data_IF_062798091222
#
_entry.id   IF_062798091222
#
_cell.length_a   1.000
_cell.length_b   1.000
_cell.length_c   1.000
_cell.angle_alpha   90.00
_cell.angle_beta   90.00
_cell.angle_gamma   90.00
#
_symmetry.space_group_name_H-M   'P 1'
#
loop_
_entity.id
_entity.type
_entity.pdbx_description
1 polymer ?
#
# COMPACT_ATOMS: atom_id res chain seq x y z
N UNK A 1 0.08 -20.31 -7.68
CA UNK A 1 0.22 -19.93 -5.98
C UNK A 1 1.94 -18.65 -6.28
N UNK A 2 1.84 -17.30 -5.44
CA UNK A 2 2.46 -16.89 -5.33
C UNK A 2 2.34 -15.25 -5.36
N UNK A 3 3.36 -14.67 -4.79
CA UNK A 3 3.10 -13.36 -4.49
C UNK A 3 2.49 -12.58 -5.50
N UNK A 4 2.10 -11.08 -5.67
CA UNK A 4 1.70 -10.38 -7.14
C UNK A 4 3.16 -9.73 -7.15
N UNK A 5 3.37 -10.28 -8.48
CA UNK A 5 5.03 -9.65 -8.87
C UNK A 5 5.82 -10.67 -8.98
N UNK A 6 5.28 -12.11 -8.03
CA UNK A 6 6.25 -13.16 -7.97
C UNK A 6 6.27 -14.07 -10.05
N UNK A 7 5.92 -13.40 -10.80
CA UNK A 7 5.49 -13.64 -12.56
C UNK A 7 5.17 -15.10 -12.94
N UNK A 8 3.78 -15.50 -12.28
CA UNK A 8 3.18 -16.33 -11.98
C UNK A 8 2.45 -16.72 -13.79
N UNK A 9 2.37 -15.31 -13.96
CA UNK A 9 1.80 -15.13 -15.67
C UNK A 9 2.68 -15.82 -16.78
N UNK A 10 3.66 -15.62 -16.14
CA UNK A 10 5.08 -16.23 -17.14
C UNK A 10 5.38 -17.78 -16.94
N UNK A 11 5.25 -17.93 -16.03
CA UNK A 11 4.99 -19.83 -15.62
C UNK A 11 4.07 -20.14 -16.69
N UNK A 12 2.79 -19.65 -16.34
CA UNK A 12 1.46 -19.84 -16.79
C UNK A 12 2.08 -19.94 -18.44
N UNK A 13 2.63 -19.34 -18.90
CA UNK A 13 2.27 -19.15 -20.35
C UNK A 13 3.33 -20.03 -20.63
N UNK A 14 4.18 -21.06 -20.19
CA UNK A 14 5.25 -22.26 -20.26
C UNK A 14 4.84 -22.95 -19.84
N UNK A 15 4.07 -23.18 -19.44
CA UNK A 15 3.61 -24.78 -18.70
C UNK A 15 1.99 -24.91 -19.59
N UNK A 16 1.30 -24.36 -19.99
CA UNK A 16 0.31 -24.21 -20.16
C UNK A 16 0.09 -24.86 -21.61
N UNK A 17 -1.07 -25.83 -22.07
CA UNK A 17 -1.36 -26.07 -23.26
C UNK A 17 -2.51 -24.88 -23.79
N UNK A 18 -2.08 -24.50 -25.27
CA UNK A 18 -2.61 -23.55 -25.60
C UNK A 18 -4.62 -23.90 -25.55
N UNK A 19 -4.79 -24.91 -25.10
CA UNK A 19 -6.41 -25.24 -24.73
C UNK A 19 -6.72 -25.44 -23.43
N UNK A 20 -6.21 -25.07 -22.48
CA UNK A 20 -6.38 -24.95 -20.68
C UNK A 20 -7.26 -23.29 -20.72
N UNK A 21 -7.81 -23.84 -19.68
CA UNK A 21 -9.04 -23.48 -19.38
C UNK A 21 -8.41 -22.12 -18.16
N UNK A 22 -8.05 -21.45 -18.62
CA UNK A 22 -7.03 -20.50 -17.34
C UNK A 22 -8.78 -19.60 -16.52
N UNK A 23 -8.39 -19.63 -15.54
CA UNK A 23 -9.53 -18.82 -14.79
C UNK A 23 -8.73 -17.85 -13.70
N UNK A 24 -8.32 -16.50 -14.24
CA UNK A 24 -7.81 -15.41 -13.33
C UNK A 24 -9.29 -14.55 -12.78
N UNK A 25 -9.18 -14.71 -11.51
CA UNK A 25 -9.83 -13.36 -10.97
C UNK A 25 -9.86 -12.19 -11.21
N UNK A 26 -8.41 -11.86 -11.60
CA UNK A 26 -7.88 -10.29 -12.34
C UNK A 26 -8.77 -10.40 -13.71
N UNK A 27 -8.91 -10.88 -14.61
CA UNK A 27 -9.18 -10.75 -15.85
C UNK A 27 -10.83 -11.03 -16.33
N UNK A 28 -11.58 -11.64 -14.43
CA UNK A 28 -12.97 -11.36 -14.68
C UNK A 28 -13.43 -10.22 -13.95
N UNK A 29 -12.68 -9.47 -13.25
CA UNK A 29 -12.83 -7.64 -13.07
C UNK A 29 -13.28 -7.13 -14.06
N UNK A 30 -12.80 -6.68 -15.05
CA UNK A 30 -13.49 -5.88 -16.15
C UNK A 30 -14.82 -6.37 -16.71
N UNK A 31 -15.48 -7.44 -15.86
CA UNK A 31 -16.95 -8.05 -16.47
C UNK A 31 -18.16 -7.44 -15.26
N UNK A 32 -17.07 -6.71 -14.02
CA UNK A 32 -17.76 -6.33 -12.93
C UNK A 32 -18.33 -4.86 -13.84
N UNK A 33 -19.72 -4.19 -13.29
CA UNK A 33 -20.73 -3.26 -13.77
C UNK A 33 -20.09 -1.98 -13.29
N UNK A 34 -19.36 -1.96 -12.27
CA UNK A 34 -19.14 -1.05 -11.20
C UNK A 34 -16.88 -1.08 -11.98
N UNK A 35 -16.58 -1.95 -12.78
CA UNK A 35 -14.98 -2.02 -12.77
C UNK A 35 -14.71 -0.66 -13.61
N UNK A 36 -13.96 0.35 -13.03
CA UNK A 36 -13.27 1.14 -14.00
C UNK A 36 -11.33 1.06 -13.32
N UNK A 37 -10.64 1.53 -14.43
CA UNK A 37 -9.20 1.58 -14.55
C UNK A 37 -8.92 2.51 -13.66
N UNK A 38 -9.56 3.23 -12.97
CA UNK A 38 -9.28 4.80 -11.96
C UNK A 38 -10.44 4.23 -11.18
N UNK A 39 -11.12 3.09 -10.71
CA UNK A 39 -11.68 3.32 -9.10
C UNK A 39 -11.04 3.56 -7.93
N UNK A 40 -11.56 3.64 -7.02
CA UNK A 40 -11.73 4.23 -5.97
C UNK A 40 -11.18 3.00 -4.89
N UNK A 41 -10.33 2.84 -3.64
CA UNK A 41 -9.86 1.53 -2.68
C UNK A 41 -11.47 1.17 -2.63
N UNK A 42 -12.41 1.51 -1.95
CA UNK A 42 -13.78 1.22 -1.63
C UNK A 42 -14.46 0.18 -2.54
N UNK A 43 -14.50 0.38 -4.06
CA UNK A 43 -15.06 0.16 -5.46
C UNK A 43 -13.89 -1.28 -5.61
N UNK A 44 -12.52 -1.00 -5.46
CA UNK A 44 -11.66 -2.33 -6.06
C UNK A 44 -11.93 -3.36 -5.28
N UNK A 45 -11.79 -2.86 -4.00
CA UNK A 45 -12.14 -4.38 -2.90
C UNK A 45 -13.45 -4.88 -3.06
N UNK A 46 -14.48 -4.33 -3.36
CA UNK A 46 -15.85 -4.65 -4.12
C UNK A 46 -15.67 -5.65 -5.28
N UNK A 47 -15.29 -5.06 -5.87
CA UNK A 47 -14.89 -6.06 -7.50
C UNK A 47 -13.97 -6.86 -7.53
N UNK A 48 -12.84 -6.80 -6.55
CA UNK A 48 -12.25 -7.83 -6.38
C UNK A 48 -12.89 -8.94 -5.36
N UNK A 49 -13.53 -8.32 -4.35
CA UNK A 49 -14.35 -9.77 -3.58
C UNK A 49 -15.07 -10.69 -4.64
N UNK A 50 -15.78 -9.81 -5.54
CA UNK A 50 -16.67 -10.30 -6.40
C UNK A 50 -16.12 -11.02 -7.59
N UNK A 51 -14.95 -11.04 -8.42
CA UNK A 51 -14.05 -11.61 -8.78
C UNK A 51 -13.72 -12.56 -8.86
N UNK A 52 -13.22 -12.51 -7.50
CA UNK A 52 -12.48 -14.36 -6.74
C UNK A 52 -14.23 -14.82 -6.52
N UNK A 53 -15.05 -14.38 -6.17
CA UNK A 53 -16.48 -15.67 -6.23
C UNK A 53 -16.53 -15.87 -7.47
N UNK A 54 -16.44 -15.17 -8.68
CA UNK A 54 -16.83 -15.61 -10.27
C UNK A 54 -15.90 -16.34 -9.99
N UNK A 55 -14.56 -16.56 -10.11
CA UNK A 55 -13.36 -17.50 -10.48
C UNK A 55 -13.87 -18.67 -9.91
N UNK A 56 -14.80 -18.89 -9.11
CA UNK A 56 -15.15 -19.89 -8.01
C UNK A 56 -15.68 -20.57 -8.37
N UNK A 57 -16.94 -20.12 -8.75
CA UNK A 57 -18.06 -20.57 -9.42
C UNK A 57 -17.63 -21.31 -11.03
N UNK A 58 -16.81 -20.16 -11.81
CA UNK A 58 -16.26 -20.48 -13.11
C UNK A 58 -15.35 -22.13 -12.78
N UNK A 59 -14.85 -22.08 -11.77
CA UNK A 59 -13.60 -23.43 -11.48
C UNK A 59 -14.94 -24.31 -11.54
N UNK A 60 -15.54 -24.47 -10.28
CA UNK A 60 -16.58 -25.79 -9.84
C UNK A 60 -17.71 -25.80 -10.86
N UNK A 61 -18.26 -24.90 -12.15
CA UNK A 61 -18.80 -25.59 -13.27
C UNK A 61 -17.66 -25.88 -14.35
N UNK A 62 -16.59 -25.60 -14.67
CA UNK A 62 -15.67 -26.00 -15.64
C UNK A 62 -15.20 -27.44 -15.25
N UNK A 63 -15.30 -27.95 -13.95
CA UNK A 63 -14.80 -29.35 -13.03
C UNK A 63 -16.10 -29.81 -13.36
N UNK A 64 -17.44 -29.60 -12.83
CA UNK A 64 -18.51 -30.28 -12.78
C UNK A 64 -18.79 -30.84 -14.27
N UNK A 65 -18.78 -30.18 -15.68
CA UNK A 65 -19.56 -30.25 -16.66
C UNK A 65 -18.35 -31.07 -17.72
N UNK A 66 -16.77 -31.09 -17.08
CA UNK A 66 -16.13 -32.11 -17.65
C UNK A 66 -15.88 -32.29 -18.94
N UNK A 67 -16.57 -30.96 -19.45
CA UNK A 67 -15.67 -30.89 -20.47
C UNK A 67 -14.16 -30.21 -21.49
N UNK A 68 -13.40 -29.56 -19.95
CA UNK A 68 -12.29 -29.19 -20.45
C UNK A 68 -11.26 -30.37 -19.44
N UNK A 69 -10.38 -30.86 -20.61
CA UNK A 69 -9.37 -31.50 -19.63
C UNK A 69 -8.24 -31.04 -19.15
N UNK A 70 -8.09 -29.64 -19.11
CA UNK A 70 -6.79 -29.26 -18.49
C UNK A 70 -7.67 -27.90 -17.98
N UNK A 71 -7.81 -27.49 -16.52
CA UNK A 71 -8.18 -26.08 -16.32
C UNK A 71 -7.04 -25.54 -15.08
N UNK A 72 -6.83 -24.38 -15.14
CA UNK A 72 -6.08 -23.45 -14.33
C UNK A 72 -6.39 -22.61 -13.30
N UNK A 73 -6.22 -22.76 -12.54
CA UNK A 73 -6.63 -21.94 -11.40
C UNK A 73 -5.57 -20.99 -10.79
N UNK A 74 -5.91 -19.84 -11.38
CA UNK A 74 -4.70 -18.96 -10.09
C UNK A 74 -5.03 -18.33 -9.38
N UNK A 75 -4.42 -18.14 -8.40
CA UNK A 75 -4.47 -17.81 -6.82
C UNK A 75 -3.48 -17.32 -6.40
N UNK A 76 -3.18 -16.86 -5.36
CA UNK A 76 -2.20 -15.92 -4.68
C UNK A 76 -1.70 -17.22 -3.33
N UNK A 77 -2.53 -18.33 -3.75
CA UNK A 77 -2.55 -19.49 -2.62
C UNK A 77 -2.18 -19.24 -1.09
N UNK A 78 -2.91 -17.77 -0.30
CA UNK A 78 -2.53 -17.32 1.21
C UNK A 78 -3.26 -17.80 1.83
N UNK A 79 -4.94 -18.43 1.51
CA UNK A 79 -5.79 -19.09 2.32
C UNK A 79 -5.78 -20.79 1.73
N UNK A 80 -5.00 -21.26 2.80
CA UNK A 80 -5.30 -22.87 1.89
C UNK A 80 -6.42 -23.68 2.14
N UNK A 81 -7.40 -23.71 3.24
CA UNK A 81 -8.53 -24.26 3.82
C UNK A 81 -8.90 -23.94 2.69
N UNK A 82 -9.63 -22.76 1.48
CA UNK A 82 -10.04 -22.28 0.20
C UNK A 82 -9.75 -23.14 -0.60
N UNK A 83 -8.50 -23.62 -0.52
CA UNK A 83 -7.71 -24.24 -1.91
C UNK A 83 -7.90 -25.59 -1.88
N UNK A 84 -7.87 -25.87 -0.70
CA UNK A 84 -8.36 -27.43 -0.20
C UNK A 84 -9.46 -27.83 -0.74
N UNK A 85 -10.79 -27.10 -0.46
CA UNK A 85 -11.85 -27.55 -0.93
C UNK A 85 -11.95 -27.62 -2.24
N UNK A 86 -11.09 -26.91 -3.38
CA UNK A 86 -11.57 -26.71 -4.77
C UNK A 86 -10.56 -28.06 -5.06
N UNK A 87 -9.35 -28.07 -4.87
CA UNK A 87 -8.78 -29.62 -4.82
C UNK A 87 -9.37 -30.87 -5.03
N UNK A 88 -9.74 -31.04 -3.66
CA UNK A 88 -10.42 -32.36 -3.35
C UNK A 88 -11.92 -32.52 -4.29
N UNK A 89 -12.51 -31.25 -4.81
CA UNK A 89 -13.26 -31.46 -5.48
C UNK A 89 -13.06 -31.89 -7.45
N UNK A 90 -11.86 -31.21 -7.15
CA UNK A 90 -11.23 -31.60 -8.44
C UNK A 90 -10.65 -33.60 -9.05
N UNK A 91 -10.47 -33.50 -8.16
CA UNK A 91 -10.07 -35.36 -7.36
C UNK A 91 -11.07 -36.21 -7.43
N UNK A 92 -12.10 -35.40 -6.79
CA UNK A 92 -13.13 -36.52 -6.64
C UNK A 92 -14.21 -36.98 -8.21
N UNK A 93 -13.58 -35.43 -9.13
CA UNK A 93 -14.25 -35.80 -10.35
C UNK A 93 -13.11 -36.52 -11.11
N UNK A 94 -11.91 -36.80 -10.73
CA UNK A 94 -10.82 -37.61 -11.59
C UNK A 94 -10.16 -36.74 -11.88
N UNK A 95 -9.74 -35.63 -11.42
CA UNK A 95 -8.63 -34.59 -12.07
C UNK A 95 -7.52 -34.62 -11.64
N UNK A 96 -6.43 -35.21 -12.31
CA UNK A 96 -4.99 -34.87 -11.53
C UNK A 96 -5.12 -33.62 -11.46
N UNK A 97 -4.43 -33.36 -10.16
CA UNK A 97 -4.07 -32.38 -9.34
C UNK A 97 -2.63 -31.78 -8.99
N UNK A 98 -2.39 -30.82 -9.69
CA UNK A 98 -0.78 -30.06 -9.57
C UNK A 98 -0.89 -28.34 -8.71
N UNK A 99 0.00 -28.65 -7.74
CA UNK A 99 0.54 -27.29 -7.45
C UNK A 99 1.57 -26.27 -7.60
N UNK A 100 1.13 -25.39 -8.05
CA UNK A 100 2.72 -24.47 -8.83
C UNK A 100 2.86 -23.49 -7.67
N UNK A 101 3.97 -23.39 -7.16
CA UNK A 101 4.23 -22.15 -6.32
C UNK A 101 5.36 -21.30 -7.16
N UNK A 102 5.24 -20.27 -7.84
CA UNK A 102 6.14 -19.62 -8.24
C UNK A 102 6.95 -18.61 -7.31
N UNK A 103 7.89 -18.72 -7.11
CA UNK A 103 8.55 -18.27 -5.84
C UNK A 103 9.70 -17.27 -6.19
N UNK A 104 9.79 -16.10 -5.43
CA UNK A 104 10.80 -15.13 -5.51
C UNK A 104 10.98 -14.38 -4.46
N UNK A 105 12.16 -13.96 -3.93
CA UNK A 105 12.05 -12.75 -2.84
C UNK A 105 11.39 -11.79 -2.48
N UNK A 106 10.56 -11.56 -1.35
CA UNK A 106 9.98 -10.49 -1.34
C UNK A 106 10.06 -8.95 -2.02
N UNK A 107 11.23 -8.78 -1.59
CA UNK A 107 11.91 -7.56 -2.23
C UNK A 107 11.83 -7.80 -3.77
N UNK A 108 12.15 -8.49 -4.41
CA UNK A 108 12.09 -8.65 -5.69
C UNK A 108 10.20 -8.53 -6.33
N UNK A 109 9.63 -9.27 -5.52
CA UNK A 109 8.10 -9.29 -5.77
C UNK A 109 7.44 -7.78 -5.52
N UNK A 110 8.09 -7.24 -4.55
CA UNK A 110 7.75 -5.66 -3.96
C UNK A 110 7.92 -4.62 -5.36
N UNK A 111 9.06 -4.93 -5.90
CA UNK A 111 10.18 -3.89 -7.21
C UNK A 111 9.43 -4.83 -8.10
N UNK A 112 8.92 -5.59 -8.47
CA UNK A 112 7.93 -6.04 -9.71
C UNK A 112 6.85 -5.70 -9.79
N UNK A 113 6.01 -5.37 -8.81
CA UNK A 113 4.45 -4.80 -8.37
C UNK A 113 4.75 -3.75 -8.37
N UNK A 114 5.45 -2.63 -8.51
CA UNK A 114 6.17 -1.24 -8.19
C UNK A 114 6.15 -0.95 -9.89
N UNK A 115 6.93 -2.03 -10.90
CA UNK A 115 7.19 -1.85 -12.29
C UNK A 115 5.97 -1.78 -12.75
N UNK A 116 5.14 -3.03 -12.55
CA UNK A 116 3.80 -3.12 -13.00
C UNK A 116 3.01 -1.99 -13.05
N UNK A 117 2.78 -1.41 -11.88
CA UNK A 117 1.84 -0.58 -11.93
C UNK A 117 1.89 1.25 -12.78
N UNK A 118 3.45 1.14 -13.22
CA UNK A 118 3.46 1.98 -14.58
C UNK A 118 3.16 1.68 -15.43
N UNK A 119 2.87 0.29 -15.86
CA UNK A 119 2.98 0.13 -17.59
C UNK A 119 1.42 0.12 -17.62
N UNK A 120 0.53 0.98 -17.23
CA UNK A 120 -0.86 0.95 -17.51
C UNK A 120 -1.57 0.88 -18.48
N UNK A 121 -0.62 1.38 -19.76
CA UNK A 121 -1.27 0.77 -20.61
C UNK A 121 -1.06 -0.18 -21.47
N UNK A 122 -0.38 -1.23 -20.72
CA UNK A 122 -0.71 -2.65 -21.78
C UNK A 122 -0.73 -4.14 -20.61
N UNK A 123 -0.68 -4.09 -19.33
CA UNK A 123 -0.81 -5.77 -19.15
C UNK A 123 -0.99 -5.55 -17.62
N UNK A 124 -0.75 -4.69 -16.66
CA UNK A 124 -0.73 -4.87 -15.19
C UNK A 124 -1.62 -3.83 -14.43
N UNK A 125 -2.10 -4.12 -13.39
CA UNK A 125 -2.64 -3.52 -11.99
C UNK A 125 -1.52 -3.54 -11.01
N UNK A 126 -1.34 -2.06 -10.09
CA UNK A 126 -0.63 -2.51 -8.69
C UNK A 126 -1.01 -3.08 -8.05
N UNK A 127 -0.85 -4.00 -7.03
CA UNK A 127 -1.22 -4.38 -6.17
C UNK A 127 -0.90 -3.73 -4.67
N UNK A 128 -1.80 -2.81 -3.75
CA UNK A 128 -1.37 -2.44 -2.53
C UNK A 128 -0.27 -3.35 -1.80
N UNK A 129 0.81 -2.27 -1.75
CA UNK A 129 1.82 -3.73 -1.10
C UNK A 129 1.71 -4.38 0.43
N UNK A 130 0.48 -3.54 0.95
CA UNK A 130 0.50 -3.97 1.86
C UNK A 130 -0.38 -5.33 1.88
N UNK A 131 -1.27 -5.77 1.19
CA UNK A 131 -1.66 -7.01 0.47
C UNK A 131 -0.72 -7.95 0.92
N UNK A 132 1.09 -7.87 -0.27
CA UNK A 132 1.55 -8.67 -0.14
C UNK A 132 2.52 -8.82 0.95
N UNK A 133 2.68 -7.98 1.84
CA UNK A 133 3.18 -8.42 3.24
C UNK A 133 2.58 -8.84 4.22
N UNK A 134 1.04 -9.05 4.17
CA UNK A 134 -0.17 -9.95 4.46
C UNK A 134 0.41 -11.21 4.09
N UNK A 135 0.24 -11.46 2.85
CA UNK A 135 0.10 -12.41 2.13
C UNK A 135 1.51 -13.66 2.44
N UNK A 136 2.99 -12.60 2.20
CA UNK A 136 4.22 -13.28 2.38
C UNK A 136 4.09 -14.11 4.00
N UNK A 137 4.24 -13.83 4.44
CA UNK A 137 4.06 -15.25 5.83
C UNK A 137 3.62 -15.90 5.66
N UNK A 138 2.54 -16.45 5.00
CA UNK A 138 1.49 -17.26 5.25
C UNK A 138 1.65 -18.54 3.91
N UNK A 139 2.52 -17.77 3.15
CA UNK A 139 2.87 -18.94 1.95
C UNK A 139 3.03 -19.96 2.31
N UNK A 140 4.28 -19.82 2.60
CA UNK A 140 5.25 -21.35 2.68
C UNK A 140 4.65 -22.50 3.41
N UNK A 141 3.76 -22.08 4.57
CA UNK A 141 2.17 -23.13 5.01
C UNK A 141 1.70 -23.52 4.54
N UNK A 142 1.41 -21.98 4.00
CA UNK A 142 0.05 -22.57 2.72
C UNK A 142 0.53 -23.92 2.10
N UNK A 143 1.45 -23.83 1.01
CA UNK A 143 2.22 -24.61 0.21
C UNK A 143 2.76 -25.87 1.02
N UNK A 144 3.08 -26.05 1.89
CA UNK A 144 3.46 -26.87 2.71
C UNK A 144 1.91 -28.00 3.21
N UNK A 145 0.96 -27.44 3.54
CA UNK A 145 -0.26 -28.07 3.44
C UNK A 145 -1.45 -28.35 2.21
N UNK A 146 -0.67 -27.86 0.96
CA UNK A 146 -1.38 -27.79 0.24
C UNK A 146 -0.79 -29.48 -0.70
N UNK A 147 0.36 -28.94 -0.58
CA UNK A 147 1.42 -30.01 -1.44
C UNK A 147 1.09 -31.70 -0.81
N UNK A 148 0.73 -31.76 -0.03
CA UNK A 148 -0.09 -32.80 0.89
C UNK A 148 -1.32 -33.77 0.14
N UNK A 149 -1.94 -32.72 -0.57
CA UNK A 149 -2.90 -33.30 -0.99
C UNK A 149 -3.42 -33.17 -2.12
N UNK A 150 -2.59 -32.69 -3.19
CA UNK A 150 -2.72 -33.09 -4.46
C UNK A 150 -1.37 -33.73 -4.78
N UNK A 151 -1.84 -34.14 -6.31
CA UNK A 151 -0.48 -35.44 -6.89
C UNK A 151 0.59 -35.08 -6.83
N UNK A 152 0.66 -33.82 -6.95
CA UNK A 152 2.28 -33.22 -7.56
C UNK A 152 2.07 -31.88 -7.28
N UNK A 153 3.11 -31.53 -6.41
CA UNK A 153 3.86 -29.91 -5.90
C UNK A 153 4.95 -29.48 -6.12
N UNK A 154 4.92 -28.47 -7.10
CA UNK A 154 6.44 -28.22 -7.14
C UNK A 154 6.43 -26.61 -7.15
N UNK A 155 7.57 -25.97 -6.49
CA UNK A 155 7.96 -25.15 -5.98
C UNK A 155 9.04 -24.54 -7.12
N UNK A 156 8.83 -23.37 -7.91
CA UNK A 156 9.70 -22.83 -9.13
C UNK A 156 10.11 -21.39 -8.70
N UNK A 157 11.51 -21.64 -8.42
CA UNK A 157 12.34 -19.91 -8.45
C UNK A 157 12.26 -19.42 -9.94
N UNK A 158 11.57 -18.03 -9.63
CA UNK A 158 11.63 -17.38 -11.19
C UNK A 158 12.46 -15.89 -10.66
N UNK A 159 13.29 -16.19 -10.26
CA UNK A 159 14.54 -15.15 -10.70
C UNK A 159 15.94 -16.33 -10.46
N UNK A 160 16.90 -15.44 -10.45
CA UNK A 160 18.35 -15.90 -10.59
C UNK A 160 19.17 -15.16 -9.92
N UNK A 161 20.32 -15.54 -8.78
CA UNK A 161 21.14 -14.61 -7.81
C UNK A 161 21.94 -13.88 -8.93
N UNK A 162 22.70 -14.54 -10.24
CA UNK A 162 23.21 -13.89 -10.92
C UNK A 162 22.81 -12.42 -11.49
N UNK A 163 21.41 -12.28 -11.30
CA UNK A 163 20.71 -11.25 -12.36
C UNK A 163 20.70 -9.89 -11.95
N UNK A 164 21.23 -9.77 -10.60
CA UNK A 164 21.47 -8.72 -9.80
C UNK A 164 19.81 -7.85 -9.53
N UNK A 165 18.80 -8.86 -10.08
CA UNK A 165 17.73 -7.84 -9.54
C UNK A 165 17.73 -8.04 -7.97
N UNK A 166 17.90 -8.62 -7.17
CA UNK A 166 17.91 -8.76 -5.51
C UNK A 166 18.38 -7.96 -5.35
N UNK A 167 19.49 -7.47 -5.54
CA UNK A 167 20.39 -6.20 -4.93
C UNK A 167 19.32 -4.31 -5.73
N UNK A 168 19.37 -4.76 -6.68
CA UNK A 168 17.95 -3.68 -7.23
C UNK A 168 16.94 -3.69 -6.69
N UNK A 169 16.24 -4.68 -6.02
CA UNK A 169 15.15 -4.44 -5.41
C UNK A 169 15.28 -4.32 -3.84
N UNK A 170 16.46 -4.52 -2.91
CA UNK A 170 16.70 -4.40 -1.90
C UNK A 170 17.06 -2.86 -1.94
N UNK A 171 17.61 -2.26 -2.97
CA UNK A 171 17.74 -0.94 -2.99
C UNK A 171 16.80 0.14 -3.26
N UNK A 172 15.95 -0.38 -3.94
CA UNK A 172 14.51 0.09 -4.07
C UNK A 172 13.77 -0.08 -2.97
N UNK A 173 13.93 -0.96 -2.43
CA UNK A 173 12.92 -0.75 -0.85
C UNK A 173 13.69 -0.09 0.46
N UNK A 174 15.16 0.16 0.31
CA UNK A 174 15.52 1.13 0.49
C UNK A 174 15.18 2.56 0.63
N UNK A 175 15.23 2.70 -0.58
CA UNK A 175 15.39 4.00 -1.21
C UNK A 175 13.74 4.75 -0.85
N UNK A 176 12.53 4.08 -1.19
CA UNK A 176 11.04 3.86 -1.39
C UNK A 176 10.63 2.83 -0.80
N UNK A 177 10.33 3.38 1.18
CA UNK A 177 10.14 1.83 1.76
C UNK A 177 9.01 1.54 2.03
N UNK A 178 8.47 -0.30 1.82
CA UNK A 178 6.92 -0.21 2.61
C UNK A 178 6.51 -0.47 3.27
N UNK A 179 5.06 -0.51 3.60
CA UNK A 179 3.67 -0.33 2.34
C UNK A 179 3.57 0.76 1.67
N UNK A 180 3.18 1.14 0.43
CA UNK A 180 2.69 1.61 -0.39
C UNK A 180 0.92 1.62 -1.21
N UNK A 181 0.44 2.10 -0.97
CA UNK A 181 -0.79 2.54 -0.90
C UNK A 181 -1.22 2.44 -2.82
N UNK A 182 -0.46 3.30 -3.81
CA UNK A 182 -0.26 3.49 -5.11
C UNK A 182 1.09 3.00 -5.23
N UNK A 183 1.09 2.69 -6.64
CA UNK A 183 2.46 2.96 -7.23
C UNK A 183 3.14 4.10 -6.90
N UNK A 184 4.60 3.59 -7.10
CA UNK A 184 5.43 5.33 -7.14
C UNK A 184 5.38 5.97 -8.37
N UNK A 185 5.98 7.26 -8.09
CA UNK A 185 5.73 8.50 -9.21
C UNK A 185 6.95 7.91 -10.38
N UNK A 186 8.14 7.32 -9.61
CA UNK A 186 9.27 7.27 -10.70
C UNK A 186 9.86 5.80 -10.28
N UNK A 187 10.31 5.00 -11.07
CA UNK A 187 11.10 4.07 -11.32
C UNK A 187 12.41 3.57 -11.76
N UNK A 188 13.03 2.55 -10.84
CA UNK A 188 14.31 2.18 -11.89
C UNK A 188 14.90 2.69 -13.33
N UNK A 189 15.84 3.58 -13.39
CA UNK A 189 15.77 4.07 -14.59
C UNK A 189 15.23 5.24 -15.48
N UNK A 190 14.38 5.64 -14.63
CA UNK A 190 13.91 7.14 -14.71
C UNK A 190 14.98 8.30 -13.61
N UNK A 191 14.82 9.19 -14.63
CA UNK A 191 15.36 10.40 -14.32
C UNK A 191 15.07 10.88 -12.87
N UNK A 192 15.90 11.06 -12.07
CA UNK A 192 15.50 11.54 -10.68
C UNK A 192 14.78 10.66 -9.69
N UNK A 193 15.25 9.01 -10.36
CA UNK A 193 14.65 8.26 -9.50
C UNK A 193 15.72 7.94 -8.22
N UNK A 194 15.57 7.89 -6.80
CA UNK A 194 16.55 7.82 -5.70
C UNK A 194 16.91 8.64 -5.23
N UNK A 195 17.21 10.15 -5.97
CA UNK A 195 17.75 11.19 -5.72
C UNK A 195 17.18 11.37 -4.25
N UNK A 196 17.85 12.44 -3.42
CA UNK A 196 17.59 12.86 -2.33
C UNK A 196 16.66 13.82 -2.28
N UNK A 197 16.25 14.06 -1.29
CA UNK A 197 15.41 15.20 -1.35
C UNK A 197 16.77 16.72 -1.39
N UNK A 198 15.93 17.82 -1.62
CA UNK A 198 16.55 19.23 -1.23
C UNK A 198 16.78 19.51 -0.06
N UNK A 199 17.84 19.99 0.38
CA UNK A 199 18.54 20.39 1.83
C UNK A 199 19.03 18.52 2.17
N UNK A 200 19.36 17.12 1.54
CA UNK A 200 19.76 16.33 2.30
C UNK A 200 21.30 16.38 1.85
N UNK A 201 22.04 15.73 3.18
CA UNK A 201 23.25 16.01 2.92
C UNK A 201 24.23 14.54 2.66
N UNK A 202 25.71 14.62 1.58
CA UNK A 202 25.82 13.71 1.36
C UNK A 202 26.69 12.84 2.74
N UNK A 203 26.71 11.56 2.44
CA UNK A 203 27.12 10.53 3.70
C UNK A 203 28.89 11.72 3.87
N UNK A 204 29.40 11.79 5.06
CA UNK A 204 30.35 11.83 5.29
C UNK A 204 31.30 11.30 4.79
N UNK A 205 32.89 11.90 4.11
CA UNK A 205 33.52 11.09 3.54
C UNK A 205 34.78 10.21 4.82
N UNK A 206 34.43 11.32 6.19
CA UNK A 206 35.35 11.15 6.80
C UNK A 206 35.52 9.96 7.31
N UNK A 207 36.85 9.11 7.72
CA UNK A 207 36.91 8.01 8.40
C UNK A 207 36.53 8.10 9.77
N UNK A 208 35.86 6.83 10.71
CA UNK A 208 35.44 7.09 12.05
C UNK A 208 34.45 7.93 12.49
N UNK A 209 33.78 8.82 11.27
CA UNK A 209 32.67 9.16 11.37
C UNK A 209 31.35 8.65 11.30
N UNK A 210 30.49 8.36 11.99
CA UNK A 210 29.19 8.02 12.16
C UNK A 210 28.03 8.44 11.22
N UNK A 211 27.99 9.47 10.16
CA UNK A 211 27.47 10.54 9.82
C UNK A 211 27.46 9.96 8.26
N UNK A 212 27.41 8.50 8.20
CA UNK A 212 27.20 7.66 7.01
C UNK A 212 25.75 7.12 6.47
N UNK A 213 24.61 7.50 6.71
CA UNK A 213 23.61 7.29 6.34
C UNK A 213 22.94 7.94 4.90
N UNK A 214 23.25 7.28 3.82
CA UNK A 214 22.13 7.84 2.59
C UNK A 214 20.34 8.08 2.82
N UNK A 215 20.39 9.39 2.55
CA UNK A 215 19.14 9.81 2.65
C UNK A 215 18.17 9.08 1.68
N UNK A 216 17.03 8.69 1.36
CA UNK A 216 16.49 8.36 0.21
C UNK A 216 15.23 9.59 -0.11
N UNK A 217 14.30 9.61 -1.17
CA UNK A 217 13.17 10.45 -1.30
C UNK A 217 12.20 9.68 -0.48
N UNK A 218 12.66 9.62 0.76
CA UNK A 218 11.68 8.61 1.82
C UNK A 218 10.17 10.07 1.75
N UNK A 219 9.09 9.19 2.64
CA UNK A 219 7.96 10.32 2.46
C UNK A 219 6.83 9.56 3.44
N UNK A 220 5.98 10.19 4.25
CA UNK A 220 4.66 9.88 5.22
C UNK A 220 3.95 9.06 4.22
N UNK A 221 3.49 8.05 4.76
CA UNK A 221 2.26 7.41 4.28
C UNK A 221 1.00 8.44 4.20
N UNK A 222 -0.01 7.79 3.37
CA UNK A 222 -1.56 8.55 4.13
C UNK A 222 -1.82 9.17 4.89
N UNK A 223 -1.91 7.69 6.27
CA UNK A 223 -2.21 7.73 7.35
C UNK A 223 -1.65 9.01 8.30
N UNK A 224 0.37 8.30 8.30
CA UNK A 224 0.63 9.42 8.97
C UNK A 224 0.07 11.25 8.49
N UNK A 225 0.12 11.31 6.81
CA UNK A 225 0.13 13.13 6.14
C UNK A 225 -1.14 13.32 6.57
N UNK A 226 -2.06 12.13 6.56
CA UNK A 226 -3.91 12.58 7.10
C UNK A 226 -3.81 13.13 8.61
N UNK A 227 -3.00 12.59 9.44
CA UNK A 227 -2.68 12.59 11.15
C UNK A 227 -1.57 14.43 11.27
N UNK A 228 -0.95 14.38 10.39
CA UNK A 228 0.21 15.77 10.56
C UNK A 228 -1.05 16.69 9.25
N UNK A 229 -1.59 16.70 8.63
CA UNK A 229 -2.62 17.87 8.45
C UNK A 229 -3.75 18.07 9.64
N UNK A 230 -4.22 17.16 9.95
CA UNK A 230 -5.31 17.53 10.93
C UNK A 230 -4.63 18.43 12.26
N UNK A 231 -3.40 17.70 12.65
CA UNK A 231 -2.37 18.27 13.59
C UNK A 231 -2.64 19.63 13.24
N UNK A 232 -2.11 20.31 11.68
CA UNK A 232 -1.53 21.25 11.50
C UNK A 232 -3.06 22.41 12.04
N UNK A 233 -4.30 21.93 10.82
CA UNK A 233 -5.39 22.67 10.85
C UNK A 233 -5.51 22.34 12.58
N UNK A 234 -5.49 22.37 13.62
CA UNK A 234 -6.04 22.50 15.09
C UNK A 234 -4.80 23.23 15.01
N UNK A 235 -3.57 23.12 14.98
CA UNK A 235 -2.63 24.52 15.90
C UNK A 235 -3.12 25.76 15.00
N UNK A 236 -3.55 25.72 13.72
CA UNK A 236 -3.85 26.97 13.01
C UNK A 236 -4.96 27.50 13.63
N UNK A 237 -6.40 26.76 14.10
CA UNK A 237 -7.26 27.13 14.90
C UNK A 237 -7.11 27.59 16.02
N UNK A 238 -6.48 26.56 16.98
CA UNK A 238 -6.40 27.07 18.57
C UNK A 238 -5.27 28.24 18.58
N UNK A 239 -4.38 28.63 18.08
CA UNK A 239 -3.00 29.41 18.03
C UNK A 239 -3.45 30.90 16.92
N UNK A 240 -4.30 30.84 16.09
CA UNK A 240 -4.95 31.54 15.13
C UNK A 240 -3.79 31.64 13.92
N UNK A 241 -3.30 30.45 13.89
CA UNK A 241 -2.21 30.71 12.64
C UNK A 241 -0.59 30.48 13.03
N UNK A 242 -0.50 31.04 14.29
CA UNK A 242 0.72 30.91 15.07
C UNK A 242 1.10 29.70 15.60
N UNK A 243 2.11 29.39 14.64
CA UNK A 243 2.24 27.56 14.84
C UNK A 243 3.59 27.95 15.55
N UNK A 244 4.43 28.85 15.18
CA UNK A 244 5.77 29.37 15.99
C UNK A 244 5.28 29.48 17.03
N UNK A 245 4.51 29.94 17.67
CA UNK A 245 4.10 30.72 19.47
C UNK A 245 4.14 28.90 20.26
N UNK A 246 3.41 28.03 19.26
CA UNK A 246 2.99 26.76 19.90
C UNK A 246 4.67 25.93 20.22
N UNK A 247 5.76 25.82 19.08
CA UNK A 247 6.75 25.64 18.98
C UNK A 247 7.70 26.19 19.97
N UNK A 248 7.77 27.54 19.91
CA UNK A 248 8.45 27.84 21.08
C UNK A 248 8.12 27.78 22.36
N UNK A 249 6.90 27.91 22.89
CA UNK A 249 6.22 27.70 24.36
C UNK A 249 6.24 26.62 24.83
N UNK A 250 6.23 25.48 24.00
CA UNK A 250 5.32 23.94 23.95
C UNK A 250 6.49 23.38 23.97
N UNK A 251 6.86 23.02 22.78
CA UNK A 251 7.93 21.94 21.95
C UNK A 251 9.12 22.55 22.61
N UNK A 252 10.20 23.58 22.26
CA UNK A 252 11.28 24.02 23.29
C UNK A 252 11.08 24.58 24.74
N UNK A 253 10.03 25.16 24.65
CA UNK A 253 10.23 25.45 26.13
C UNK A 253 10.73 26.41 26.64
N UNK A 254 11.66 25.98 27.66
CA UNK A 254 12.91 26.82 28.17
C UNK A 254 14.44 26.47 27.59
N UNK A 255 14.02 25.30 26.84
CA UNK A 255 15.73 25.11 25.63
C UNK A 255 15.63 25.81 24.70
N UNK A 256 17.29 26.42 24.67
CA UNK A 256 17.34 26.60 23.35
C UNK A 256 17.96 25.54 22.30
N UNK A 257 18.00 24.34 22.16
CA UNK A 257 17.85 23.48 21.35
C UNK A 257 17.00 21.72 21.83
N UNK A 258 16.14 21.29 21.08
CA UNK A 258 15.97 19.78 21.85
C UNK A 258 16.10 19.11 20.30
N UNK A 259 16.04 17.47 20.55
CA UNK A 259 16.07 16.84 19.57
C UNK A 259 15.22 16.21 20.35
N UNK A 260 14.49 15.61 19.49
CA UNK A 260 13.43 14.41 19.73
C UNK A 260 12.51 13.75 18.51
N UNK A 261 11.61 12.52 18.61
CA UNK A 261 11.17 11.74 17.95
C UNK A 261 10.32 12.62 16.73
N UNK A 262 10.17 12.78 15.20
CA UNK A 262 9.49 13.13 15.04
C UNK A 262 8.03 12.51 14.58
N UNK A 263 7.60 13.72 15.62
CA UNK A 263 5.88 13.26 15.50
C UNK A 263 4.90 12.56 14.29
N UNK A 264 5.36 12.70 13.03
CA UNK A 264 5.20 12.71 11.74
C UNK A 264 5.98 11.65 10.95
N UNK A 265 6.66 11.02 11.14
CA UNK A 265 7.58 10.53 10.98
C UNK A 265 7.29 9.90 9.59
N UNK A 266 8.72 9.69 8.79
CA UNK A 266 9.06 9.39 7.32
C UNK A 266 8.34 7.57 7.08
N UNK A 267 7.97 7.26 6.22
CA UNK A 267 8.49 5.65 6.11
C UNK A 267 9.52 5.31 5.57
N UNK A 268 10.36 5.16 6.81
CA UNK A 268 11.97 4.69 6.54
C UNK A 268 12.64 3.43 6.46
N UNK A 269 13.61 2.78 5.92
CA UNK A 269 13.90 1.35 5.78
C UNK A 269 14.00 0.25 6.97
N UNK A 270 14.07 -0.53 7.20
CA UNK A 270 14.47 -1.30 8.30
C UNK A 270 15.51 -0.62 9.29
N UNK A 271 14.85 -0.63 10.64
CA UNK A 271 16.06 -0.29 11.43
C UNK A 271 16.52 1.14 11.46
N UNK A 272 15.55 2.29 10.59
CA UNK A 272 15.81 3.91 10.73
C UNK A 272 15.09 4.30 11.44
N UNK A 273 15.22 5.36 12.30
CA UNK A 273 14.02 6.27 12.80
C UNK A 273 14.35 8.00 12.14
N UNK A 274 13.39 8.41 12.50
CA UNK A 274 13.10 9.87 11.90
C UNK A 274 13.00 10.56 13.14
N UNK A 275 13.80 11.82 13.61
CA UNK A 275 13.94 12.68 14.38
C UNK A 275 13.81 14.32 13.84
N UNK A 276 13.16 14.91 14.59
CA UNK A 276 13.54 16.79 14.29
C UNK A 276 14.54 17.03 15.60
N UNK A 277 15.37 18.37 15.13
CA UNK A 277 15.78 18.82 16.06
C UNK A 277 15.32 20.56 16.10
N UNK A 278 15.15 21.07 16.89
CA UNK A 278 14.34 22.21 16.86
C UNK A 278 15.66 23.37 17.74
N UNK A 279 15.33 24.36 17.04
CA UNK A 279 16.94 25.62 17.47
C UNK A 279 15.99 26.37 17.63
N UNK A 280 16.51 27.37 18.79
CA UNK A 280 16.17 29.32 18.84
C UNK A 280 16.64 29.88 17.68
N UNK A 281 18.01 29.50 17.78
CA UNK A 281 18.87 30.44 16.59
C UNK A 281 19.43 29.23 14.98
N UNK A 282 19.83 29.63 14.06
CA UNK A 282 20.30 28.82 12.73
C UNK A 282 21.84 28.42 13.17
N UNK A 283 21.60 26.49 13.31
CA UNK A 283 22.65 25.98 13.25
C UNK A 283 23.67 26.05 11.91
N UNK A 284 24.68 26.07 12.29
CA UNK A 284 25.73 25.90 10.93
C UNK A 284 25.79 24.51 10.60
N UNK A 285 26.22 23.73 9.65
CA UNK A 285 26.80 22.38 9.37
C UNK A 285 27.62 21.63 11.08
N UNK A 286 28.42 22.11 10.96
CA UNK A 286 29.90 21.97 11.98
C UNK A 286 29.33 21.56 13.68
N UNK A 287 28.43 23.17 13.81
CA UNK A 287 27.59 22.91 15.21
C UNK A 287 26.05 21.33 15.38
N UNK A 288 25.44 21.50 13.95
CA UNK A 288 24.80 20.65 14.45
C UNK A 288 25.03 19.09 14.44
N UNK A 289 26.38 18.92 13.74
CA UNK A 289 27.26 17.63 13.55
C UNK A 289 28.35 17.67 15.03
N UNK A 290 28.82 18.52 15.33
CA UNK A 290 29.02 18.33 16.92
C UNK A 290 28.04 18.45 18.14
N UNK A 291 26.84 18.57 17.63
CA UNK A 291 25.34 18.72 18.38
C UNK A 291 25.00 17.09 18.80
N UNK A 292 24.72 16.99 17.50
CA UNK A 292 23.93 15.45 17.42
C UNK A 292 25.07 14.23 18.20
N UNK A 293 26.30 14.49 17.52
CA UNK A 293 27.65 13.27 17.93
C UNK A 293 27.50 13.37 19.48
N UNK A 294 27.52 14.20 20.31
CA UNK A 294 27.70 14.65 21.38
C UNK A 294 26.29 14.27 22.14
N UNK A 295 25.60 14.53 21.72
CA UNK A 295 24.30 14.25 21.76
C UNK A 295 23.81 12.37 22.17
N UNK A 296 24.66 11.80 21.30
CA UNK A 296 24.49 10.11 21.18
C UNK A 296 25.61 10.09 21.79
N UNK A 297 26.52 10.23 22.36
CA UNK A 297 27.55 9.95 23.40
C UNK A 297 27.28 9.81 24.39
N UNK A 298 26.48 11.28 24.69
CA UNK A 298 25.53 11.27 26.04
C UNK A 298 24.77 10.07 26.80
N UNK A 299 24.21 9.40 25.45
CA UNK A 299 23.61 8.74 25.53
C UNK A 299 23.25 7.15 25.14
N UNK A 300 24.91 6.54 25.22
CA UNK A 300 25.50 5.37 25.55
C UNK A 300 24.32 4.54 26.43
N UNK A 301 24.29 3.26 26.18
CA UNK A 301 24.29 2.98 24.93
C UNK A 301 22.87 2.89 23.92
N UNK A 302 23.30 3.08 22.54
CA UNK A 302 22.26 3.53 22.07
C UNK A 302 22.61 2.59 20.61
N UNK A 303 23.07 2.26 20.26
CA UNK A 303 23.27 1.03 19.12
C UNK A 303 23.38 1.86 17.82
N UNK A 304 23.37 2.80 17.95
CA UNK A 304 23.18 4.15 16.18
C UNK A 304 24.59 3.80 15.56
N UNK A 305 24.49 3.02 13.88
CA UNK A 305 25.94 2.57 13.42
C UNK A 305 25.96 3.89 12.23
N UNK A 306 24.93 4.25 11.86
CA UNK A 306 24.88 5.59 11.61
C UNK A 306 23.71 6.52 11.51
N UNK A 307 24.13 8.07 11.20
CA UNK A 307 23.29 8.95 11.17
C UNK A 307 23.09 9.47 10.07
N UNK A 308 22.15 10.80 9.46
CA UNK A 308 22.86 11.79 8.93
C UNK A 308 21.28 12.68 8.43
N UNK A 309 21.27 14.11 7.79
CA UNK A 309 20.42 14.69 8.01
C UNK A 309 20.12 15.56 7.06
N UNK A 310 19.27 16.27 6.85
CA UNK A 310 18.15 17.07 5.90
C UNK A 310 17.89 18.08 6.24
N UNK A 311 17.67 19.40 5.24
CA UNK A 311 17.90 20.89 6.31
C UNK A 311 16.34 21.31 6.18
N UNK A 312 15.65 20.34 5.61
CA UNK A 312 14.33 20.76 5.09
C UNK A 312 14.29 22.20 4.45
N UNK A 313 15.18 22.93 3.89
CA UNK A 313 15.26 23.85 3.07
C UNK A 313 13.86 23.86 1.90
N UNK A 314 13.07 24.59 1.68
CA UNK A 314 11.99 25.08 0.92
C UNK A 314 10.73 24.33 0.96
N UNK A 315 10.99 23.35 2.17
CA UNK A 315 9.37 22.37 2.74
C UNK A 315 8.68 22.76 3.92
N UNK A 316 9.68 23.43 5.01
CA UNK A 316 9.02 24.17 5.97
C UNK A 316 7.49 24.16 6.00
N UNK A 317 6.94 23.95 6.91
CA UNK A 317 5.60 24.51 7.20
C UNK A 317 5.64 25.50 8.71
N UNK A 318 6.89 25.70 9.40
CA UNK A 318 7.17 26.14 10.76
C UNK A 318 8.43 27.24 10.41
N UNK A 319 7.95 28.57 10.68
CA UNK A 319 9.86 28.95 10.47
C UNK A 319 10.14 29.26 11.78
N UNK A 320 10.54 28.00 12.50
CA UNK A 320 11.66 28.27 13.38
C UNK A 320 12.58 27.48 13.04
N UNK A 321 13.95 27.21 13.35
CA UNK A 321 15.18 26.60 12.57
C UNK A 321 14.71 24.97 13.02
N UNK A 322 14.71 24.27 12.04
CA UNK A 322 14.05 22.66 12.22
C UNK A 322 15.02 21.77 11.17
N UNK A 323 15.76 20.75 11.31
CA UNK A 323 16.34 20.14 10.30
C UNK A 323 15.54 18.55 11.27
N UNK A 324 15.81 17.95 10.18
CA UNK A 324 15.54 16.39 10.27
C UNK A 324 16.48 15.34 10.37
N UNK A 325 16.60 14.69 11.21
CA UNK A 325 18.06 13.64 11.63
C UNK A 325 17.40 12.40 11.54
N UNK A 326 18.35 11.63 11.40
CA UNK A 326 17.65 10.29 11.00
C UNK A 326 18.87 9.28 11.22
N UNK A 327 18.46 8.13 12.17
CA UNK A 327 19.42 7.69 13.04
C UNK A 327 18.96 5.98 12.73
N UNK A 328 20.35 5.11 11.85
CA UNK A 328 19.89 3.68 11.73
C UNK A 328 20.78 3.00 12.69
N UNK A 329 19.95 2.25 13.01
CA UNK A 329 20.39 1.19 14.29
C UNK A 329 20.89 -0.12 13.70
N UNK A 330 21.72 -0.71 14.73
CA UNK A 330 22.82 -2.51 13.97
C UNK A 330 21.69 -3.14 13.48
N UNK A 331 21.73 -3.87 12.71
CA UNK A 331 21.26 -5.14 11.93
C UNK A 331 19.77 -5.14 11.89
N UNK A 332 19.66 -3.95 11.21
CA UNK A 332 18.13 -3.20 10.53
C UNK A 332 16.91 -3.51 12.19
N UNK A 333 17.96 -3.63 13.50
CA UNK A 333 16.66 -2.90 14.48
C UNK A 333 17.02 -1.39 14.99
N UNK A 334 15.95 -1.04 15.38
CA UNK A 334 15.57 0.69 15.56
C UNK A 334 16.64 0.99 16.84
N UNK A 335 17.13 2.44 16.90
CA UNK A 335 18.41 3.11 18.02
C UNK A 335 17.24 2.55 19.04
N UNK A 336 17.87 2.49 20.17
CA UNK A 336 17.62 2.37 21.92
C UNK A 336 17.76 3.52 22.13
N UNK A 337 17.20 4.95 21.86
CA UNK A 337 17.45 6.05 22.25
C UNK A 337 16.29 6.98 23.29
N UNK A 338 16.83 6.10 24.26
CA UNK A 338 15.95 6.47 25.55
C UNK A 338 16.22 8.14 25.58
N UNK A 339 14.71 9.03 25.90
CA UNK A 339 14.49 10.16 25.97
C UNK A 339 14.36 9.93 27.86
N UNK A 340 15.36 10.77 28.16
CA UNK A 340 14.94 11.33 29.74
C UNK A 340 12.89 10.38 29.74
N UNK A 341 13.08 9.95 31.02
CA UNK A 341 11.97 9.61 31.52
C UNK A 341 10.64 10.65 32.12
N UNK A 342 11.37 11.63 32.20
CA UNK A 342 10.50 13.04 32.49
C UNK A 342 10.07 14.00 31.33
N UNK A 343 10.74 13.51 30.26
CA UNK A 343 10.60 14.04 28.80
C UNK A 343 9.18 13.06 28.34
N UNK A 344 9.40 11.93 28.66
CA UNK A 344 8.45 11.01 27.73
C UNK A 344 6.99 11.13 28.87
N UNK A 345 7.15 10.81 30.23
CA UNK A 345 6.15 11.15 30.53
C UNK A 345 5.58 12.75 30.56
N UNK A 346 6.29 13.93 30.41
CA UNK A 346 5.36 14.84 29.90
C UNK A 346 5.22 15.11 28.56
N UNK A 347 5.33 14.73 27.63
CA UNK A 347 5.39 13.77 26.09
C UNK A 347 4.26 13.31 26.19
N UNK A 348 3.65 11.96 26.89
CA UNK A 348 2.65 11.61 27.21
C UNK A 348 1.65 11.76 28.16
N UNK A 349 1.73 12.60 28.86
CA UNK A 349 0.72 13.54 29.50
C UNK A 349 -0.13 14.57 28.75
N UNK A 350 0.81 15.21 27.65
CA UNK A 350 0.34 16.16 27.01
C UNK A 350 0.03 15.97 25.82
N UNK A 351 0.27 14.65 25.23
CA UNK A 351 -0.30 13.50 24.22
C UNK A 351 -1.41 13.38 24.16
N UNK A 352 -1.45 12.63 25.80
CA UNK A 352 -3.51 12.37 26.48
C UNK A 352 -4.26 13.19 27.08
N UNK A 353 -3.61 14.36 27.00
CA UNK A 353 -4.93 15.73 27.42
C UNK A 353 -4.84 16.30 26.10
N UNK A 354 -4.07 16.46 25.07
CA UNK A 354 -4.39 16.71 23.82
C UNK A 354 -4.64 15.54 22.91
N UNK A 355 -4.89 14.46 22.83
CA UNK A 355 -5.69 13.67 22.43
C UNK A 355 -7.38 13.15 23.04
N UNK A 356 -7.18 14.07 24.05
CA UNK A 356 -8.44 14.10 24.62
C UNK A 356 -9.38 15.62 24.06
N UNK A 357 -8.58 16.47 23.25
CA UNK A 357 -8.80 17.73 23.05
C UNK A 357 -9.01 17.45 21.13
N UNK A 358 -8.24 16.72 20.75
CA UNK A 358 -8.47 16.50 19.62
C UNK A 358 -9.95 16.28 19.16
N UNK A 359 -10.94 16.67 18.33
CA UNK A 359 -11.62 16.16 18.04
C UNK A 359 -12.06 15.17 17.79
N UNK A 360 -12.70 13.95 18.02
CA UNK A 360 -13.13 12.59 17.67
C UNK A 360 -13.17 12.49 16.57
N UNK A 361 -12.64 12.31 15.45
CA UNK A 361 -13.29 11.65 14.67
C UNK A 361 -14.77 10.68 14.23
N UNK A 362 -15.34 11.39 14.74
CA UNK A 362 -16.86 10.40 14.30
C UNK A 362 -16.89 9.01 13.91
N UNK A 363 -16.81 7.78 14.71
CA UNK A 363 -16.65 6.69 13.63
C UNK A 363 -18.07 6.65 13.45
N UNK A 364 -18.70 7.02 12.25
CA UNK A 364 -20.17 6.55 11.45
C UNK A 364 -19.54 5.64 10.70
N UNK A 365 -18.60 4.76 10.65
CA UNK A 365 -18.12 3.90 9.65
C UNK A 365 -18.56 2.66 10.58
N UNK A 366 -18.46 2.87 12.03
CA UNK A 366 -18.19 1.26 12.60
C UNK A 366 -19.90 0.49 12.40
N UNK A 367 -20.98 1.28 12.46
CA UNK A 367 -22.26 0.41 12.78
C UNK A 367 -22.51 -0.31 12.07
N UNK A 368 -22.04 -0.31 10.63
CA UNK A 368 -22.48 -0.95 9.55
C UNK A 368 -21.91 -2.37 9.21
N UNK A 369 -20.95 -2.45 10.09
CA UNK A 369 -19.74 -3.55 9.90
C UNK A 369 -20.38 -4.86 11.11
N UNK A 370 -21.40 -5.01 11.74
CA UNK A 370 -21.87 -6.44 12.58
C UNK A 370 -23.08 -6.72 12.51
N UNK A 371 -23.74 -6.67 10.87
CA UNK A 371 -24.54 -7.89 10.35
C UNK A 371 -24.41 -7.94 8.82
N UNK A 372 -23.49 -9.66 9.33
CA UNK A 372 -23.19 -10.36 8.27
C UNK A 372 -22.83 -11.65 8.94
N UNK A 373 -22.64 -12.22 10.06
CA UNK A 373 -22.81 -13.47 10.24
C UNK A 373 -23.41 -14.60 9.26
N UNK A 374 -22.32 -15.68 8.63
CA UNK A 374 -22.51 -16.59 7.75
C UNK A 374 -24.22 -17.25 8.17
N UNK A 375 -25.05 -17.55 8.02
CA UNK A 375 -25.86 -18.16 7.88
C UNK A 375 -26.25 -19.14 6.68
N UNK A 376 -25.68 -20.57 6.83
CA UNK A 376 -26.08 -21.64 5.86
C UNK A 376 -27.33 -21.91 5.65
N UNK A 377 -28.06 -21.75 4.86
CA UNK A 377 -29.17 -22.74 4.37
C UNK A 377 -29.09 -23.15 2.99
N UNK A 378 -29.14 -24.52 2.80
CA UNK A 378 -29.29 -25.30 2.02
C UNK A 378 -31.19 -26.07 0.84
N UNK A 379 -31.07 -25.28 -0.10
CA UNK A 379 -32.20 -25.45 -0.76
C UNK A 379 -33.46 -27.37 -0.44
N UNK A 380 -34.21 -27.04 0.36
CA UNK A 380 -35.55 -28.06 0.17
C UNK A 380 -35.98 -27.92 -1.11
N UNK A 381 -36.33 -28.71 -2.23
CA UNK A 381 -37.31 -29.04 -3.39
C UNK A 381 -38.95 -29.00 -2.49
N UNK A 382 -39.85 -29.06 -3.27
CA UNK A 382 -41.61 -29.57 -3.76
C UNK A 382 -42.31 -28.71 -3.96
N UNK A 383 -42.26 -28.70 -5.54
CA UNK A 383 -43.44 -29.40 -6.17
C UNK A 383 -45.00 -28.67 -5.36
N UNK A 384 -45.67 -28.06 -6.56
CA UNK A 384 -46.95 -28.28 -6.83
C UNK A 384 -47.74 -27.41 -7.69
N UNK A 385 -47.96 -27.39 -8.96
CA UNK A 385 -48.87 -26.82 -9.49
C UNK A 385 -50.48 -27.74 -9.51
N UNK A 386 -51.95 -26.94 -9.47
CA UNK A 386 -52.57 -26.67 -11.04
C UNK A 386 -53.18 -25.59 -10.53
N UNK A 387 -53.40 -25.07 -12.28
CA UNK A 387 -54.42 -24.10 -13.00
C UNK A 387 -55.35 -24.35 -12.01
N UNK A 388 -57.03 -24.06 -12.77
CA UNK A 388 -57.35 -22.39 -13.59
C UNK A 388 -58.18 -21.64 -13.40
N UNK A 389 -58.49 -21.14 -14.81
CA UNK A 389 -59.66 -20.07 -14.77
C UNK A 389 -59.78 -18.55 -14.82
N UNK A 390 -59.89 -17.90 -16.00
CA UNK A 390 -60.75 -16.95 -15.92
C UNK A 390 -60.38 -16.05 -17.36
N UNK A 391 -61.31 -16.15 -18.16
CA UNK A 391 -61.79 -15.72 -18.98
C UNK A 391 -61.92 -13.93 -18.73
N UNK A 392 -61.73 -12.83 -19.63
CA UNK A 392 -62.44 -11.55 -19.61
C UNK A 392 -61.69 -10.61 -21.04
N UNK A 393 -62.39 -9.99 -21.60
CA UNK A 393 -62.71 -9.96 -23.04
C UNK A 393 -62.30 -8.66 -22.69
N UNK A 394 -62.59 -7.58 -24.01
CA UNK A 394 -62.27 -6.13 -24.67
C UNK A 394 -61.69 -5.26 -23.97
N UNK A 395 -61.17 -4.40 -25.53
CA UNK A 395 -61.04 -2.76 -25.55
C UNK A 395 -59.89 -1.75 -25.81
N UNK A 396 -60.27 -1.97 -27.39
CA UNK A 396 -60.20 -0.75 -27.72
C UNK A 396 -58.85 0.52 -27.83
N UNK A 397 -57.65 -0.04 -28.65
CA UNK A 397 -57.79 1.85 -29.33
C UNK A 397 -56.77 2.95 -28.40
N UNK A 398 -55.75 3.38 -28.30
CA UNK A 398 -55.54 5.01 -28.98
C UNK A 398 -54.11 5.57 -28.97
N UNK A 399 -53.17 5.04 -30.09
CA UNK A 399 -51.95 6.35 -29.82
C UNK A 399 -51.86 7.15 -28.84
N UNK A 400 -50.51 8.06 -29.02
CA UNK A 400 -50.93 9.39 -28.89
C UNK A 400 -49.28 9.54 -29.64
N UNK A 401 -48.73 10.41 -30.21
CA UNK A 401 -47.94 11.41 -31.63
C UNK A 401 -46.97 12.20 -30.24
N UNK A 402 -45.73 12.31 -30.51
CA UNK A 402 -44.92 12.90 -29.36
C UNK A 402 -45.03 14.40 -29.23
N UNK A 403 -44.63 14.93 -28.27
CA UNK A 403 -44.27 16.14 -28.08
C UNK A 403 -42.66 16.76 -28.19
N UNK A 404 -42.67 17.58 -28.71
CA UNK A 404 -41.56 18.71 -28.50
C UNK A 404 -41.57 19.80 -27.04
N UNK A 405 -39.98 19.92 -26.48
CA UNK A 405 -39.25 21.07 -26.01
C UNK A 405 -37.73 20.97 -26.15
N UNK A 406 -37.01 21.49 -26.86
CA UNK A 406 -37.09 23.16 -27.62
C UNK A 406 -35.39 23.35 -26.66
N UNK A 407 -34.52 24.08 -27.67
CA UNK A 407 -33.73 24.33 -27.87
C UNK A 407 -32.73 25.04 -26.68
N UNK A 408 -31.71 24.66 -26.10
CA UNK A 408 -30.68 26.15 -25.59
C UNK A 408 -29.07 26.00 -25.76
N UNK A 409 -28.76 26.86 -27.13
CA UNK A 409 -27.31 27.29 -27.53
C UNK A 409 -26.52 27.62 -25.89
N UNK A 410 -24.95 27.08 -26.04
CA UNK A 410 -24.27 27.38 -25.29
C UNK A 410 -23.15 27.63 -25.78
N UNK A 411 -22.14 28.05 -26.74
CA UNK A 411 -21.18 28.93 -26.38
C UNK A 411 -19.80 28.32 -26.23
N UNK A 412 -18.73 27.84 -27.16
CA UNK A 412 -16.98 27.28 -26.84
C UNK A 412 -16.65 28.85 -26.74
N UNK A 413 -15.47 28.89 -25.20
CA UNK A 413 -14.32 29.93 -25.55
C UNK A 413 -13.77 29.82 -26.55
N UNK A 414 -13.23 30.33 -27.66
CA UNK A 414 -12.06 30.54 -28.64
C UNK A 414 -11.18 31.49 -27.08
N UNK A 415 -10.26 30.60 -27.01
CA UNK A 415 -8.70 31.24 -26.65
C UNK A 415 -8.00 31.94 -27.27
N UNK A 416 -7.34 33.22 -27.33
CA UNK A 416 -6.78 33.80 -28.16
C UNK A 416 -5.08 33.45 -27.84
N UNK A 417 -4.35 33.90 -28.71
CA UNK A 417 -3.17 33.92 -29.00
C UNK A 417 -2.75 35.24 -28.99
N UNK A 418 -1.84 35.45 -27.81
CA UNK A 418 -0.88 37.05 -27.77
C UNK A 418 0.29 36.54 -28.11
N UNK A 419 1.27 37.24 -28.69
CA UNK A 419 2.57 37.18 -29.11
C UNK A 419 3.63 37.87 -28.40
N UNK A 420 5.04 38.13 -28.22
CA UNK A 420 6.19 38.90 -28.38
C UNK A 420 6.75 39.02 -26.56
N UNK A 421 7.91 39.02 -26.29
CA UNK A 421 9.03 39.09 -27.28
C UNK A 421 10.23 39.28 -25.43
N UNK A 422 11.65 39.14 -26.33
CA UNK A 422 12.74 39.02 -25.52
C UNK A 422 13.04 38.09 -24.24
#
# INVERSE_FOLDING_TARGET
>A
MGLPGAGKSTVKRQRLSADALDIEPDRIKCRHPRYSPNMGEETDEEVHRWSVRRSVDDFEDAVRDGRFRDIVFDSSGSNASWLRRRIELAKRRGFFTELLWVDVPFEISLFRNRNRGHEQRRTGQFCPEKIILDKWPVLEQSFQELSKIVDVAERMKNWTESSGELEEAKEDLYLYPAPRSRPPALRPGMKHYGEAPDGARPPSPSAGSRRKLRIGPWKRNDAVTRRKNARLAYLDRRYKGDREYYVDKYVLGSRDVLLERNRFPYQLPPGAEHWTIWCRHEMGHQELCNYVEAWLDAREPHHVVSWNYDDNRGRRTINIWHVHVYFQGRGGIPPRLTCPSSLERSLKRSQRDEDRLEPRLEPSEKRRRLGDRFDTASPRRASQSPSPCGEGDDGRARAPTPERLSKARSLLPQHKRSPCSV
#
